data_IF_029477089360
#
_entry.id   IF_029477089360
#
_cell.length_a   1.000
_cell.length_b   1.000
_cell.length_c   1.000
_cell.angle_alpha   90.00
_cell.angle_beta   90.00
_cell.angle_gamma   90.00
#
_symmetry.space_group_name_H-M   'P 1'
#
loop_
_entity.id
_entity.type
_entity.pdbx_description
1 polymer ?
#
# COMPACT_ATOMS: atom_id res chain seq x y z
N UNK A 1 -24.50 -9.04 -17.14
CA UNK A 1 -23.91 -8.29 -16.63
C UNK A 1 -24.26 -8.20 -15.39
N UNK A 2 -23.69 -9.03 -14.14
CA UNK A 2 -24.02 -9.49 -12.90
C UNK A 2 -23.47 -7.88 -12.18
N UNK A 3 -24.59 -7.55 -10.87
CA UNK A 3 -24.55 -6.64 -10.36
C UNK A 3 -24.73 -7.39 -9.12
N UNK A 4 -23.58 -6.59 -8.56
CA UNK A 4 -22.91 -6.97 -7.42
C UNK A 4 -23.58 -5.81 -5.98
N UNK A 5 -24.59 -5.84 -5.18
CA UNK A 5 -25.19 -4.86 -4.26
C UNK A 5 -24.74 -4.50 -3.54
N UNK A 6 -24.58 -3.91 -2.85
CA UNK A 6 -24.10 -2.99 -1.33
C UNK A 6 -23.02 -2.94 -0.82
N UNK A 7 -22.05 -1.90 -1.25
CA UNK A 7 -21.12 -1.38 -0.07
C UNK A 7 -20.07 -1.86 0.47
N UNK A 8 -19.60 -3.38 0.10
CA UNK A 8 -18.23 -4.41 0.20
C UNK A 8 -17.85 -4.73 -1.09
N UNK A 9 -16.35 -3.76 -0.89
CA UNK A 9 -15.86 -4.41 -2.46
C UNK A 9 -15.69 -5.57 -2.63
N UNK A 10 -16.02 -6.34 -4.09
CA UNK A 10 -15.16 -7.39 -4.77
C UNK A 10 -14.34 -7.71 -4.43
N UNK A 11 -13.65 -9.55 -4.04
CA UNK A 11 -12.71 -10.00 -3.64
C UNK A 11 -11.36 -9.64 -4.54
N UNK A 12 -11.70 -9.37 -5.59
CA UNK A 12 -11.09 -8.99 -6.52
C UNK A 12 -10.13 -7.87 -6.19
N UNK A 13 -11.08 -6.85 -5.91
CA UNK A 13 -10.61 -4.86 -5.98
C UNK A 13 -9.80 -5.24 -4.71
N UNK A 14 -9.72 -5.76 -3.48
CA UNK A 14 -8.73 -6.04 -2.57
C UNK A 14 -7.65 -6.55 -2.40
N UNK A 15 -8.08 -7.78 -3.28
CA UNK A 15 -6.88 -8.41 -3.76
C UNK A 15 -5.70 -7.65 -4.43
N UNK A 16 -6.31 -6.96 -5.26
CA UNK A 16 -6.02 -5.67 -6.39
C UNK A 16 -5.11 -4.30 -5.73
N UNK A 17 -6.07 -3.98 -4.61
CA UNK A 17 -5.89 -2.69 -3.79
C UNK A 17 -4.13 -3.29 -2.94
N UNK A 18 -4.45 -4.57 -2.47
CA UNK A 18 -3.29 -4.90 -1.36
C UNK A 18 -2.04 -5.32 -1.82
N UNK A 19 -2.30 -5.21 -3.57
CA UNK A 19 -0.85 -5.62 -4.35
C UNK A 19 -0.38 -4.49 -4.88
N UNK A 20 -1.06 -3.84 -4.93
CA UNK A 20 -0.73 -2.17 -5.13
C UNK A 20 0.21 -1.65 -3.86
N UNK A 21 0.09 -2.24 -2.60
CA UNK A 21 0.69 -1.42 -1.76
C UNK A 21 2.13 -2.52 -1.27
N UNK A 22 2.26 -3.39 -1.59
CA UNK A 22 3.13 -4.18 -1.84
C UNK A 22 4.25 -4.41 -3.05
N UNK A 23 3.64 -4.47 -4.02
CA UNK A 23 4.71 -4.58 -5.31
C UNK A 23 5.04 -3.16 -5.68
N UNK A 24 6.40 -2.85 -5.38
CA UNK A 24 7.30 -1.87 -6.44
C UNK A 24 7.48 -1.30 -5.27
N UNK A 25 7.32 -1.70 -3.82
CA UNK A 25 6.95 -0.13 -2.51
C UNK A 25 8.56 -1.23 -2.34
N UNK A 26 9.27 0.18 -2.31
CA UNK A 26 10.80 -0.38 -1.20
C UNK A 26 10.85 -0.49 -0.23
N UNK A 27 9.47 -0.64 0.98
CA UNK A 27 9.67 -0.63 2.13
C UNK A 27 9.45 -2.21 2.36
N UNK A 28 9.18 -2.72 1.78
CA UNK A 28 8.83 -4.13 1.90
C UNK A 28 10.42 -5.05 0.62
N UNK A 29 10.84 -6.06 1.36
CA UNK A 29 11.66 -6.73 1.01
C UNK A 29 11.04 -7.55 -0.45
N UNK A 30 11.86 -8.25 -1.57
CA UNK A 30 11.03 -8.82 -2.77
C UNK A 30 10.48 -10.18 -1.58
N UNK A 31 11.10 -10.98 -1.02
CA UNK A 31 10.58 -12.14 0.14
C UNK A 31 9.46 -11.70 0.54
N UNK A 32 9.33 -10.68 1.30
CA UNK A 32 7.75 -10.19 1.64
C UNK A 32 7.02 -9.90 0.68
N UNK A 33 7.16 -9.21 -0.60
CA UNK A 33 6.38 -9.27 -1.66
C UNK A 33 5.83 -10.20 -2.03
N UNK A 34 6.80 -11.34 -2.29
CA UNK A 34 5.93 -12.42 -2.64
C UNK A 34 5.33 -13.05 -2.06
N UNK A 35 5.82 -13.35 -0.69
CA UNK A 35 4.98 -13.76 0.43
C UNK A 35 3.42 -13.12 0.74
N UNK A 36 3.09 -12.17 0.67
CA UNK A 36 2.11 -11.13 0.52
C UNK A 36 1.34 -11.45 -0.71
N UNK A 37 2.10 -11.98 -2.06
CA UNK A 37 1.04 -12.13 -3.36
C UNK A 37 0.79 -13.66 -2.63
N UNK A 38 1.69 -14.33 -2.19
CA UNK A 38 1.17 -15.83 -2.32
C UNK A 38 -0.27 -15.46 -1.08
N UNK A 39 -0.39 -14.69 -0.01
CA UNK A 39 -1.21 -14.69 1.13
C UNK A 39 -2.58 -13.69 0.48
N UNK A 40 -2.44 -13.11 -0.89
CA UNK A 40 -2.83 -12.37 -1.07
C UNK A 40 -4.35 -13.28 -2.01
N UNK A 41 -3.76 -13.77 -2.89
CA UNK A 41 -4.55 -14.95 -3.75
C UNK A 41 -4.91 -16.41 -3.05
N UNK A 42 -4.36 -16.97 -1.97
CA UNK A 42 -5.06 -17.80 -1.15
C UNK A 42 -6.12 -17.88 -0.17
N UNK A 43 -6.06 -16.10 0.44
CA UNK A 43 -7.60 -15.54 1.36
C UNK A 43 -8.33 -15.60 0.36
N UNK A 44 -9.42 -16.23 0.66
CA UNK A 44 -11.18 -16.33 0.79
C UNK A 44 -12.06 -15.13 1.26
N UNK A 45 -11.35 -14.54 2.51
CA UNK A 45 -12.02 -13.94 3.70
C UNK A 45 -11.93 -12.38 3.22
N UNK A 46 -12.87 -11.61 2.66
CA UNK A 46 -13.08 -9.95 1.95
C UNK A 46 -12.76 -9.65 3.40
N UNK A 47 -13.19 -10.01 4.70
CA UNK A 47 -13.27 -9.17 5.64
C UNK A 47 -11.27 -9.19 6.38
N UNK A 48 -10.67 -10.50 5.83
CA UNK A 48 -9.70 -10.33 6.47
C UNK A 48 -8.53 -9.83 5.29
N UNK A 49 -8.70 -9.44 4.28
CA UNK A 49 -8.19 -8.15 3.50
C UNK A 49 -8.78 -7.25 3.77
N UNK A 50 -9.74 -7.02 4.02
CA UNK A 50 -10.31 -5.49 4.28
C UNK A 50 -9.26 -5.00 5.34
N UNK A 51 -9.18 -5.74 6.78
CA UNK A 51 -8.59 -5.38 7.83
C UNK A 51 -7.18 -5.22 7.16
N UNK A 52 -6.36 -6.09 6.72
CA UNK A 52 -4.61 -6.51 6.56
C UNK A 52 -4.50 -5.00 5.51
N UNK A 53 -5.52 -4.74 4.42
CA UNK A 53 -5.82 -3.31 3.72
C UNK A 53 -5.41 -2.55 4.50
N UNK A 54 -6.13 -2.31 5.61
CA UNK A 54 -6.51 -1.09 6.37
C UNK A 54 -5.16 -0.83 7.41
N UNK A 55 -4.25 -1.68 7.83
CA UNK A 55 -3.13 -2.11 8.97
C UNK A 55 -2.47 -2.08 8.15
N UNK A 56 -1.91 -2.02 6.64
CA UNK A 56 -0.57 -2.06 5.77
C UNK A 56 -0.52 -0.63 5.22
N UNK A 57 -1.91 0.09 5.09
CA UNK A 57 -1.91 1.90 4.45
C UNK A 57 -1.46 2.47 5.64
N UNK A 58 -1.89 2.16 7.29
CA UNK A 58 -1.49 3.08 8.47
C UNK A 58 -0.04 2.37 8.32
N UNK A 59 0.38 1.36 8.27
CA UNK A 59 1.80 1.50 8.31
C UNK A 59 2.77 2.13 8.01
N UNK A 60 2.13 1.82 6.69
CA UNK A 60 3.47 2.91 5.87
C UNK A 60 2.68 4.40 5.74
N UNK A 61 1.86 4.57 5.90
CA UNK A 61 1.98 6.18 6.24
C UNK A 61 2.14 6.92 7.36
N UNK A 62 2.77 6.09 8.49
CA UNK A 62 3.56 6.30 9.86
C UNK A 62 5.02 6.35 9.50
N UNK A 63 5.31 5.11 8.35
CA UNK A 63 7.00 5.19 7.45
C UNK A 63 7.36 6.28 6.70
N UNK A 64 6.08 6.63 6.20
CA UNK A 64 6.62 7.96 5.50
C UNK A 64 6.36 9.64 6.47
N UNK A 65 7.99 9.31 7.16
CA UNK A 65 8.18 10.84 7.54
C UNK A 65 8.39 11.40 6.44
N UNK A 66 7.37 13.08 6.35
CA UNK A 66 7.64 13.92 5.09
C UNK A 66 8.95 13.95 5.47
N UNK A 67 9.71 13.41 3.67
CA UNK A 67 10.38 14.23 3.63
C UNK A 67 10.29 15.64 3.17
N UNK A 68 10.76 16.77 4.58
CA UNK A 68 11.15 17.45 4.12
C UNK A 68 12.28 17.45 3.17
N UNK A 69 11.92 17.94 1.98
CA UNK A 69 12.93 18.49 0.84
C UNK A 69 13.50 19.84 1.67
N UNK A 70 14.69 19.46 2.36
CA UNK A 70 15.41 20.77 2.87
C UNK A 70 16.29 21.28 1.77
N UNK A 71 15.40 22.41 0.97
CA UNK A 71 16.07 23.32 -0.05
C UNK A 71 17.42 23.69 0.26
N UNK A 72 18.43 23.10 -0.45
CA UNK A 72 19.36 24.36 -0.23
C UNK A 72 19.46 25.66 -0.44
N UNK A 73 18.62 26.62 0.68
CA UNK A 73 18.82 27.92 0.36
C UNK A 73 20.45 28.34 -0.77
N UNK A 74 20.13 28.55 -1.88
CA UNK A 74 21.55 29.21 -2.30
C UNK A 74 21.23 30.56 -1.61
N UNK A 75 22.46 30.78 -0.23
CA UNK A 75 22.79 31.85 -0.34
C UNK A 75 23.81 33.01 -1.27
N UNK A 76 22.52 33.36 -2.28
CA UNK A 76 23.80 34.67 -2.46
C UNK A 76 24.54 35.15 -1.89
N UNK A 77 25.70 35.18 -2.35
CA UNK A 77 26.76 36.28 -1.92
C UNK A 77 27.59 36.56 -3.18
N UNK A 78 26.98 37.67 -3.81
CA UNK A 78 28.10 38.43 -4.94
C UNK A 78 28.45 39.79 -3.91
N UNK A 79 29.76 39.56 -3.66
CA UNK A 79 30.62 40.87 -3.46
C UNK A 79 31.89 40.67 -4.01
#
# INVERSE_FOLDING_TARGET
METHVTGQPVLGELRHALSAVFFGNPLFSPQEQLLANHYIHECEDARQLTRWLGDMSAAIAHQHPTSHCSTPAMAGHVV
#
